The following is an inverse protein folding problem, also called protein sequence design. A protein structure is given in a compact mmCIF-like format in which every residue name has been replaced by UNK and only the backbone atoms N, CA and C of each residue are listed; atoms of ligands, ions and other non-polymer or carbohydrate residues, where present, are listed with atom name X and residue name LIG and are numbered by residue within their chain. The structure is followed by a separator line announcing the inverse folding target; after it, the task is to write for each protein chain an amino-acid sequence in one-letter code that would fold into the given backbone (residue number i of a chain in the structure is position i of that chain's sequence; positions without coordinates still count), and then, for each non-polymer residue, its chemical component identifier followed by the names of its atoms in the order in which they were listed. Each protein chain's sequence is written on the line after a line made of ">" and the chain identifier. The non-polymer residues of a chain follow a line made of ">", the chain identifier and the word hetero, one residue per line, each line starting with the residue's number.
data_IF_230906593495
#
_entry.id   IF_230906593495
#
_cell.length_a   1.000
_cell.length_b   1.000
_cell.length_c   1.000
_cell.angle_alpha   90.00
_cell.angle_beta   90.00
_cell.angle_gamma   90.00
#
_symmetry.space_group_name_H-M   'P 1'
#
loop_
_entity.id
_entity.type
_entity.pdbx_description
1 polymer ?
#
# COMPACT_ATOMS: atom_id res chain seq x y z
N UNK A 1 -29.12 1.85 8.23
CA UNK A 1 -29.13 0.15 9.23
C UNK A 1 -29.60 -0.47 8.75
N UNK A 2 -29.20 -2.00 8.18
CA UNK A 2 -30.36 -3.37 8.74
C UNK A 2 -29.06 -4.11 9.07
N UNK A 3 -30.50 -4.83 10.12
CA UNK A 3 -30.25 -6.37 10.95
C UNK A 3 -30.09 -6.86 9.99
N UNK A 4 -28.95 -8.31 10.11
CA UNK A 4 -29.56 -9.64 9.34
C UNK A 4 -29.48 -10.57 10.71
N UNK A 5 -30.68 -11.29 10.22
CA UNK A 5 -30.88 -12.05 11.29
C UNK A 5 -29.72 -13.74 10.98
N UNK A 6 -29.21 -13.57 9.53
CA UNK A 6 -28.15 -14.73 9.43
C UNK A 6 -27.50 -13.73 8.81
N UNK A 7 -26.05 -13.90 9.82
CA UNK A 7 -24.70 -13.15 9.20
C UNK A 7 -24.77 -13.25 7.75
N UNK A 8 -24.26 -12.37 6.66
CA UNK A 8 -23.94 -12.53 5.84
C UNK A 8 -25.15 -13.04 4.36
N UNK A 9 -26.29 -13.26 5.00
CA UNK A 9 -27.61 -13.37 4.50
C UNK A 9 -28.24 -12.07 3.87
N UNK A 10 -27.98 -11.37 3.17
CA UNK A 10 -29.02 -10.49 2.82
C UNK A 10 -30.31 -10.35 2.53
N UNK A 11 -30.53 -11.49 2.31
CA UNK A 11 -32.02 -12.05 2.13
C UNK A 11 -32.99 -12.09 3.63
N UNK A 12 -32.30 -11.75 5.08
CA UNK A 12 -32.96 -11.80 6.28
C UNK A 12 -32.75 -10.46 6.47
N UNK A 13 -31.91 -9.05 5.80
CA UNK A 13 -31.97 -7.68 5.96
C UNK A 13 -33.71 -7.44 6.29
N UNK A 14 -33.22 -6.53 7.74
CA UNK A 14 -34.07 -5.85 8.59
C UNK A 14 -33.86 -4.39 8.32
N UNK A 15 -34.98 -3.38 8.32
CA UNK A 15 -34.37 -2.65 8.11
C UNK A 15 -34.51 -1.88 9.90
N UNK A 16 -33.20 -1.04 10.23
CA UNK A 16 -33.13 -0.91 11.47
C UNK A 16 -33.48 0.42 11.85
N UNK A 17 -33.03 1.91 11.33
CA UNK A 17 -32.39 3.19 11.32
C UNK A 17 -31.46 3.60 10.30
N UNK A 18 -32.22 4.38 10.98
CA UNK A 18 -31.04 5.38 9.26
C UNK A 18 -30.89 7.38 10.32
N UNK A 19 -29.65 7.93 10.12
CA UNK A 19 -28.92 8.70 10.86
C UNK A 19 -29.15 9.92 9.55
N UNK A 20 -29.63 10.80 9.23
CA UNK A 20 -29.40 12.15 8.85
C UNK A 20 -27.95 12.86 9.33
N UNK A 21 -27.44 13.22 7.87
CA UNK A 21 -25.68 13.66 8.03
C UNK A 21 -26.44 15.51 7.96
N UNK A 22 -26.23 16.25 8.56
CA UNK A 22 -26.19 17.86 8.24
C UNK A 22 -25.05 18.00 7.81
N UNK A 23 -24.26 17.74 8.54
CA UNK A 23 -22.88 18.73 8.34
C UNK A 23 -21.82 18.12 6.44
N UNK A 24 -22.77 17.55 5.83
CA UNK A 24 -22.12 16.86 4.35
C UNK A 24 -22.85 17.54 3.49
N UNK A 25 -22.00 17.81 2.51
CA UNK A 25 -22.63 18.26 0.77
C UNK A 25 -23.46 17.07 0.51
N UNK A 26 -24.45 18.03 0.14
CA UNK A 26 -26.03 16.97 -0.21
C UNK A 26 -24.89 16.49 -1.36
N UNK A 27 -25.61 14.99 -1.68
CA UNK A 27 -25.51 14.22 -3.15
C UNK A 27 -24.08 14.17 -3.29
N UNK A 28 -23.04 14.10 -2.32
CA UNK A 28 -21.13 14.37 -2.97
C UNK A 28 -20.80 13.17 -2.18
N UNK A 29 -21.29 12.06 -1.06
CA UNK A 29 -20.80 11.43 -0.47
C UNK A 29 -20.64 10.16 -1.55
N UNK A 30 -19.60 9.67 -1.30
CA UNK A 30 -19.06 8.53 -2.32
C UNK A 30 -18.40 7.05 -1.24
N UNK A 31 -18.31 7.02 -0.13
CA UNK A 31 -17.54 6.10 0.92
C UNK A 31 -17.87 5.94 2.26
N UNK A 32 -18.30 5.24 3.32
CA UNK A 32 -18.18 5.06 4.25
C UNK A 32 -17.80 3.68 4.78
N UNK A 33 -16.72 3.81 6.01
CA UNK A 33 -15.84 3.30 7.00
C UNK A 33 -16.08 3.29 8.05
N UNK A 34 -15.87 2.19 8.95
CA UNK A 34 -15.82 1.71 10.40
C UNK A 34 -14.57 1.83 10.74
N UNK A 35 -13.72 1.96 12.29
CA UNK A 35 -13.08 1.29 12.62
C UNK A 35 -13.05 -0.42 12.66
N UNK A 36 -12.10 -0.82 13.35
CA UNK A 36 -12.47 -2.54 14.16
C UNK A 36 -13.67 -2.14 14.94
N UNK A 37 -13.35 -1.61 15.97
CA UNK A 37 -14.45 -1.61 17.26
C UNK A 37 -16.05 -0.75 17.20
N UNK A 38 -16.15 -0.41 15.88
CA UNK A 38 -17.22 0.52 15.79
C UNK A 38 -17.77 1.83 16.64
N UNK A 39 -16.38 2.43 16.85
CA UNK A 39 -16.61 3.40 17.86
C UNK A 39 -16.62 4.66 17.05
N UNK A 40 -16.12 4.74 15.55
CA UNK A 40 -15.90 5.42 14.87
C UNK A 40 -16.58 5.14 13.42
N UNK A 41 -17.27 6.27 12.90
CA UNK A 41 -17.62 6.48 11.08
C UNK A 41 -16.94 7.61 10.32
N UNK A 42 -16.31 7.11 9.38
CA UNK A 42 -15.96 7.87 8.36
C UNK A 42 -16.43 7.92 7.07
N UNK A 43 -16.72 9.23 6.62
CA UNK A 43 -17.33 9.39 5.43
C UNK A 43 -16.91 10.17 4.42
N UNK A 44 -16.33 9.71 3.09
CA UNK A 44 -15.79 10.77 1.70
C UNK A 44 -16.75 11.59 1.78
N UNK A 45 -16.45 12.43 1.10
CA UNK A 45 -17.51 13.65 0.57
C UNK A 45 -16.98 14.46 -0.48
N UNK A 46 -16.40 13.75 -1.53
CA UNK A 46 -15.72 14.41 -2.84
C UNK A 46 -14.30 14.43 -2.50
N UNK A 47 -13.69 15.76 -1.45
CA UNK A 47 -12.76 16.24 -1.30
C UNK A 47 -12.01 16.30 0.62
N UNK A 48 -13.34 15.44 1.15
CA UNK A 48 -13.29 15.20 2.71
C UNK A 48 -13.96 14.18 2.97
N UNK A 49 -13.15 13.43 3.88
CA UNK A 49 -13.28 12.73 4.85
C UNK A 49 -13.96 13.79 6.44
N UNK A 50 -14.80 13.07 6.25
CA UNK A 50 -15.49 13.12 7.30
C UNK A 50 -15.59 12.65 8.79
N UNK A 51 -15.41 12.51 9.76
CA UNK A 51 -15.27 11.45 11.21
C UNK A 51 -16.36 12.00 11.93
N UNK A 52 -16.94 10.61 12.86
CA UNK A 52 -17.79 10.83 13.42
C UNK A 52 -17.49 10.22 14.67
N UNK A 53 -17.59 10.11 15.41
CA UNK A 53 -18.00 8.84 16.84
C UNK A 53 -19.07 8.94 16.67
N UNK A 54 -18.85 7.10 17.67
CA UNK A 54 -20.25 6.58 17.88
C UNK A 54 -20.54 6.14 19.56
N UNK A 55 -20.93 6.36 20.26
CA UNK A 55 -21.09 6.05 21.27
C UNK A 55 -21.35 4.76 22.07
N UNK A 56 -22.48 4.33 21.07
CA UNK A 56 -22.40 2.45 20.79
C UNK A 56 -21.88 2.04 19.56
N UNK A 57 -21.24 1.25 19.52
CA UNK A 57 -20.83 0.53 18.61
C UNK A 57 -21.41 0.21 17.34
N UNK A 58 -21.07 0.47 16.27
CA UNK A 58 -21.69 0.21 15.25
C UNK A 58 -23.04 0.76 14.85
N UNK A 59 -23.71 1.58 15.94
CA UNK A 59 -24.86 1.92 16.50
C UNK A 59 -25.06 3.76 15.61
N UNK A 60 -25.25 3.66 14.12
CA UNK A 60 -25.49 4.44 13.44
C UNK A 60 -26.08 5.99 13.98
N UNK A 61 -27.10 5.34 14.79
CA UNK A 61 -28.40 6.67 15.75
C UNK A 61 -27.72 7.78 16.93
N UNK A 62 -26.25 6.61 16.96
CA UNK A 62 -25.71 7.45 18.48
C UNK A 62 -24.77 8.22 17.70
N UNK A 63 -24.20 8.53 16.12
CA UNK A 63 -23.30 9.02 15.91
C UNK A 63 -23.13 10.27 15.67
N UNK A 64 -22.14 11.07 16.22
CA UNK A 64 -21.93 12.36 16.19
C UNK A 64 -20.82 13.03 15.35
N UNK A 65 -21.43 14.25 14.62
CA UNK A 65 -19.66 14.60 14.24
C UNK A 65 -18.98 15.55 15.23
N UNK A 66 -16.96 14.72 14.67
CA UNK A 66 -16.13 15.27 15.37
C UNK A 66 -15.74 16.17 15.13
N UNK A 67 -14.94 15.35 13.53
CA UNK A 67 -14.11 16.82 12.81
C UNK A 67 -14.10 16.00 11.23
N UNK A 68 -13.35 17.15 10.67
CA UNK A 68 -12.88 16.35 9.32
C UNK A 68 -11.75 16.70 8.78
N UNK A 69 -11.30 15.80 7.63
CA UNK A 69 -9.93 16.19 7.33
C UNK A 69 -9.62 16.14 5.57
N UNK A 70 -9.16 17.12 4.87
CA UNK A 70 -9.50 17.19 3.78
C UNK A 70 -8.05 16.76 2.62
N UNK A 71 -8.92 16.59 1.31
CA UNK A 71 -7.74 15.69 0.50
C UNK A 71 -7.45 16.79 -0.71
N UNK A 72 -8.52 17.60 -0.25
CA UNK A 72 -8.43 18.75 -1.86
C UNK A 72 -6.60 19.38 -2.10
N UNK A 73 -6.00 19.21 -1.50
CA UNK A 73 -4.63 19.62 -1.79
C UNK A 73 -4.04 18.46 -3.12
N UNK A 74 -4.48 16.94 -2.76
CA UNK A 74 -3.75 16.10 -3.71
C UNK A 74 -4.79 15.46 -4.63
N UNK A 75 -6.44 16.01 -4.83
CA UNK A 75 -7.39 15.68 -5.40
C UNK A 75 -8.57 16.31 -5.32
N UNK A 76 -9.04 16.88 -6.61
CA UNK A 76 -10.64 17.20 -6.28
C UNK A 76 -11.39 16.58 -6.62
N UNK A 77 -11.22 15.03 -6.25
CA UNK A 77 -12.71 13.89 -6.62
C UNK A 77 -12.35 12.92 -5.75
N UNK A 78 -12.33 12.69 -4.51
CA UNK A 78 -12.11 11.15 -3.80
C UNK A 78 -13.23 10.33 -4.03
N UNK A 79 -13.35 9.62 -4.36
CA UNK A 79 -14.35 8.04 -4.85
C UNK A 79 -14.36 6.83 -3.84
N UNK A 80 -13.29 6.70 -3.37
CA UNK A 80 -13.13 5.64 -2.23
C UNK A 80 -12.03 5.67 -1.93
N UNK A 81 -11.66 4.90 -0.43
CA UNK A 81 -10.86 4.92 0.80
C UNK A 81 -11.15 3.84 1.69
N UNK A 82 -9.87 3.25 1.91
CA UNK A 82 -9.84 2.30 3.33
C UNK A 82 -8.88 3.17 3.97
N UNK A 83 -8.96 2.29 5.54
CA UNK A 83 -7.87 2.81 6.79
C UNK A 83 -7.58 1.19 7.54
N UNK A 84 -6.44 1.39 7.71
CA UNK A 84 -5.85 0.49 8.18
C UNK A 84 -6.70 0.04 9.91
N UNK A 85 -6.29 -1.41 10.15
CA UNK A 85 -7.25 -1.83 11.48
C UNK A 85 -6.53 -0.93 12.88
N UNK A 86 -5.16 -0.77 12.78
CA UNK A 86 -4.37 -0.09 13.84
C UNK A 86 -4.32 1.80 13.64
N UNK A 87 -5.40 2.12 12.58
CA UNK A 87 -5.84 3.36 12.11
C UNK A 87 -4.97 3.88 11.50
N UNK A 88 -3.57 3.51 11.39
CA UNK A 88 -2.32 4.38 11.18
C UNK A 88 -2.06 4.71 9.80
N UNK A 89 -2.29 3.76 8.74
CA UNK A 89 -2.33 3.70 7.20
C UNK A 89 -4.08 4.42 6.81
N UNK A 90 -4.02 5.36 5.72
CA UNK A 90 -4.92 5.45 4.63
C UNK A 90 -4.31 5.85 3.38
N UNK A 91 -5.52 5.12 2.43
CA UNK A 91 -5.60 5.21 1.48
C UNK A 91 -6.59 5.59 0.62
N UNK A 92 -6.65 6.72 -0.89
CA UNK A 92 -7.69 7.46 -0.51
C UNK A 92 -7.52 7.31 -2.35
N UNK A 93 -8.62 6.85 -3.08
CA UNK A 93 -8.78 6.79 -4.85
C UNK A 93 -9.27 8.03 -5.09
N UNK A 94 -8.70 9.10 -6.13
CA UNK A 94 -9.06 9.74 -6.31
C UNK A 94 -9.61 9.69 -7.65
N UNK A 95 -10.71 10.13 -8.22
CA UNK A 95 -10.84 10.71 -9.38
C UNK A 95 -10.51 11.54 -10.52
N UNK A 96 -10.10 12.65 -9.87
CA UNK A 96 -9.66 14.00 -10.34
C UNK A 96 -8.15 14.12 -11.24
N UNK A 97 -7.19 13.14 -10.68
CA UNK A 97 -5.73 12.74 -11.41
C UNK A 97 -5.57 11.08 -11.43
N UNK A 98 -6.40 10.28 -11.01
CA UNK A 98 -6.89 8.85 -11.46
C UNK A 98 -5.39 8.14 -10.72
N UNK A 99 -5.53 8.66 -9.32
CA UNK A 99 -3.89 8.16 -8.43
C UNK A 99 -4.62 7.32 -7.32
N UNK A 100 -3.97 6.81 -6.64
CA UNK A 100 -4.07 6.18 -5.02
C UNK A 100 -3.16 7.17 -4.27
N UNK A 101 -3.72 7.44 -3.12
CA UNK A 101 -3.06 8.68 -2.83
C UNK A 101 -2.76 7.88 -0.97
N UNK A 102 -1.81 7.65 -0.58
CA UNK A 102 -1.29 7.09 0.49
C UNK A 102 -1.07 8.57 1.94
N UNK A 103 -1.77 8.03 3.13
CA UNK A 103 -1.05 9.10 4.44
C UNK A 103 -1.44 8.39 5.41
N UNK A 104 -0.34 8.77 6.28
CA UNK A 104 0.23 8.75 7.86
C UNK A 104 -0.20 9.38 9.01
N UNK A 105 -1.08 8.08 9.17
CA UNK A 105 -1.18 8.88 10.76
C UNK A 105 -0.13 8.40 12.31
N UNK A 106 -0.17 9.55 12.90
CA UNK A 106 1.00 9.23 13.73
C UNK A 106 0.66 8.61 15.52
N UNK A 107 -1.15 8.78 15.00
CA UNK A 107 -2.00 8.27 16.00
C UNK A 107 -2.74 8.01 15.16
N UNK A 108 -3.39 6.60 15.62
CA UNK A 108 -4.04 5.99 15.02
C UNK A 108 -5.95 6.28 14.88
N UNK A 109 -6.09 6.90 13.79
CA UNK A 109 -7.52 7.09 13.59
C UNK A 109 -7.91 8.79 14.01
N UNK A 110 -6.43 9.39 14.39
CA UNK A 110 -6.15 10.73 14.49
C UNK A 110 -6.17 11.33 13.60
N UNK A 111 -6.96 12.45 12.88
CA UNK A 111 -6.76 12.54 11.48
C UNK A 111 -6.04 14.30 11.50
N UNK A 112 -6.07 14.75 12.70
CA UNK A 112 -5.33 16.04 13.00
C UNK A 112 -3.47 15.43 13.23
N UNK A 113 -3.07 14.19 13.18
CA UNK A 113 -1.55 14.06 12.83
C UNK A 113 -1.38 13.80 11.51
N UNK A 114 -2.65 13.41 10.25
CA UNK A 114 -2.74 12.63 9.37
C UNK A 114 -1.21 13.26 8.13
N UNK A 115 -0.82 12.98 7.83
CA UNK A 115 0.40 13.42 6.78
C UNK A 115 0.52 12.75 5.47
N UNK A 116 0.14 13.43 4.51
CA UNK A 116 0.79 12.96 3.22
C UNK A 116 2.05 12.13 2.75
N UNK A 117 1.81 11.51 2.26
CA UNK A 117 3.07 10.25 2.18
C UNK A 117 3.64 10.27 0.63
N UNK A 118 2.63 9.56 -0.11
CA UNK A 118 2.88 9.34 -1.44
C UNK A 118 1.66 9.18 -2.40
N UNK A 119 1.76 9.50 -3.55
CA UNK A 119 0.35 8.80 -4.67
C UNK A 119 1.45 7.90 -5.56
N UNK A 120 0.13 6.97 -6.37
CA UNK A 120 0.69 5.71 -7.03
C UNK A 120 0.29 6.06 -8.35
N UNK A 121 0.26 6.52 -9.26
CA UNK A 121 0.19 6.22 -10.41
C UNK A 121 -0.44 4.61 -10.91
N UNK A 122 -1.89 4.14 -11.25
CA UNK A 122 -1.91 3.04 -11.54
C UNK A 122 -1.86 2.50 -13.15
N UNK A 123 -1.95 3.57 -14.14
CA UNK A 123 -1.19 3.49 -15.73
C UNK A 123 -0.13 3.60 -15.61
N UNK A 124 0.62 3.15 -14.64
CA UNK A 124 2.55 3.07 -14.67
C UNK A 124 2.74 1.59 -14.86
N UNK A 125 3.06 0.98 -15.99
CA UNK A 125 3.55 -1.02 -15.69
C UNK A 125 2.14 -1.78 -16.26
N UNK A 126 2.53 -2.89 -15.64
CA UNK A 126 1.62 -3.84 -16.49
C UNK A 126 -0.11 -3.34 -16.11
N UNK A 127 -0.21 -2.47 -15.39
CA UNK A 127 -2.00 -1.92 -15.36
C UNK A 127 -2.27 -0.72 -16.03
N UNK A 128 -2.92 -1.00 -17.17
CA UNK A 128 -3.32 0.08 -17.30
C UNK A 128 -4.71 0.10 -16.99
N UNK A 129 -5.34 1.16 -15.94
CA UNK A 129 -6.69 1.50 -15.43
C UNK A 129 -6.57 2.82 -14.74
N UNK A 130 -6.74 3.82 -15.76
CA UNK A 130 -6.62 5.30 -15.41
C UNK A 130 -8.35 5.63 -14.87
N UNK A 131 -8.89 4.61 -14.00
CA UNK A 131 -10.36 5.01 -13.81
C UNK A 131 -10.41 3.97 -12.81
N UNK A 132 -9.69 4.05 -11.49
CA UNK A 132 -9.81 3.68 -10.49
C UNK A 132 -11.43 3.85 -9.75
N UNK A 133 -11.55 2.85 -9.19
CA UNK A 133 -13.47 3.38 -8.69
C UNK A 133 -13.23 3.23 -6.96
N UNK A 134 -12.27 2.10 -6.44
CA UNK A 134 -12.25 2.06 -4.61
C UNK A 134 -11.43 0.73 -4.23
N UNK A 135 -10.99 1.30 -3.66
CA UNK A 135 -9.55 0.53 -2.63
C UNK A 135 -10.28 -0.27 -1.64
N UNK A 136 -8.96 -1.26 -1.16
CA UNK A 136 -9.73 -2.21 -0.12
C UNK A 136 -8.04 -3.25 0.45
N UNK A 137 -8.01 -3.25 1.63
CA UNK A 137 -7.03 -3.91 2.23
C UNK A 137 -7.10 -5.08 2.21
N UNK A 138 -6.30 -6.32 2.66
CA UNK A 138 -6.51 -7.32 3.23
C UNK A 138 -6.30 -7.44 4.68
N UNK A 139 -6.73 -8.20 5.64
CA UNK A 139 -6.84 -8.86 7.31
C UNK A 139 -5.81 -7.95 7.94
N UNK A 140 -4.46 -8.31 7.21
CA UNK A 140 -3.06 -7.79 8.08
C UNK A 140 -2.28 -6.57 6.89
N UNK A 141 -2.97 -6.23 6.46
CA UNK A 141 -2.12 -4.85 5.55
C UNK A 141 -1.23 -5.11 4.72
N UNK A 142 -1.05 -6.34 4.06
CA UNK A 142 0.06 -6.66 3.29
C UNK A 142 -0.05 -6.40 1.66
N UNK A 143 -1.78 -6.54 1.61
CA UNK A 143 -2.11 -6.54 0.50
C UNK A 143 -3.42 -5.07 0.28
N UNK A 144 -2.95 -4.72 -0.79
CA UNK A 144 -3.90 -3.58 -1.36
C UNK A 144 -4.66 -4.11 -2.80
N UNK A 145 -5.82 -3.98 -2.81
CA UNK A 145 -6.53 -4.35 -3.84
C UNK A 145 -7.47 -3.27 -4.45
N UNK A 146 -7.06 -2.99 -5.79
CA UNK A 146 -7.81 -1.69 -6.88
C UNK A 146 -8.66 -2.53 -7.37
N UNK A 147 -9.94 -1.31 -7.54
CA UNK A 147 -10.86 -2.30 -8.94
C UNK A 147 -11.15 -1.11 -9.48
N UNK A 148 -10.64 -1.10 -10.82
CA UNK A 148 -10.95 -0.12 -12.01
C UNK A 148 -12.04 -0.21 -12.64
N UNK A 149 -12.79 0.94 -13.17
CA UNK A 149 -13.41 0.57 -14.59
C UNK A 149 -13.23 0.68 -15.65
N UNK A 150 -11.96 1.20 -15.99
CA UNK A 150 -11.66 1.85 -17.47
C UNK A 150 -11.62 -0.05 -18.29
N UNK A 151 -10.74 -0.79 -17.61
CA UNK A 151 -10.29 -2.23 -18.22
C UNK A 151 -10.84 -3.67 -17.25
N UNK A 152 -12.24 -3.16 -16.41
CA UNK A 152 -12.85 -3.83 -15.32
C UNK A 152 -11.74 -4.86 -14.93
N UNK A 153 -10.99 -4.20 -14.19
CA UNK A 153 -9.72 -5.72 -13.46
C UNK A 153 -9.75 -5.30 -12.41
N UNK A 154 -9.80 -6.16 -11.14
CA UNK A 154 -9.39 -5.88 -10.00
C UNK A 154 -7.56 -6.01 -9.82
N UNK A 155 -6.66 -5.19 -9.35
CA UNK A 155 -5.46 -5.61 -9.47
C UNK A 155 -4.90 -5.46 -7.62
N UNK A 156 -3.95 -6.62 -7.00
CA UNK A 156 -3.46 -6.23 -6.20
C UNK A 156 -2.18 -5.98 -5.71
N UNK A 157 -1.65 -5.21 -5.21
CA UNK A 157 0.07 -4.99 -4.57
C UNK A 157 -0.16 -5.34 -3.35
N UNK A 158 1.59 -5.73 -3.51
CA UNK A 158 1.89 -5.91 -1.93
C UNK A 158 2.87 -4.30 -1.22
N UNK A 159 2.28 -4.37 -0.01
CA UNK A 159 2.51 -3.05 0.81
C UNK A 159 3.12 -3.64 1.47
N UNK A 160 4.52 -3.11 1.53
CA UNK A 160 5.86 -3.54 2.45
C UNK A 160 5.43 -2.12 3.71
N UNK A 161 5.71 -2.93 5.08
CA UNK A 161 6.21 -2.12 5.57
C UNK A 161 6.93 -1.60 5.95
N UNK A 162 7.39 -0.15 6.18
CA UNK A 162 8.71 0.62 6.08
C UNK A 162 8.26 1.37 7.46
N UNK A 163 8.64 0.87 8.57
CA UNK A 163 8.53 1.06 9.90
C UNK A 163 7.79 2.02 10.50
N UNK A 164 6.89 2.51 9.89
CA UNK A 164 5.93 3.36 9.91
C UNK A 164 4.46 3.91 8.87
N UNK A 165 4.88 3.44 7.66
CA UNK A 165 3.59 3.95 7.03
C UNK A 165 3.35 2.25 5.85
N UNK A 166 2.74 2.09 5.22
CA UNK A 166 2.52 1.60 4.00
C UNK A 166 3.11 2.56 3.21
N UNK A 167 4.37 1.79 2.49
CA UNK A 167 4.44 2.73 1.38
C UNK A 167 4.36 2.08 0.14
N UNK A 168 3.97 2.56 -1.15
CA UNK A 168 3.21 2.18 -2.19
C UNK A 168 4.24 2.58 -3.45
N UNK A 169 5.50 3.38 -2.86
CA UNK A 169 7.05 3.28 -3.41
C UNK A 169 7.88 2.30 -3.33
N UNK A 170 7.76 1.71 -4.59
CA UNK A 170 8.88 0.77 -4.38
C UNK A 170 9.79 0.75 -4.07
N UNK A 171 10.55 -0.31 -3.78
CA UNK A 171 12.23 -0.20 -2.94
C UNK A 171 13.05 -0.20 -3.99
N UNK A 172 13.90 1.18 -4.15
CA UNK A 172 14.52 1.11 -5.20
C UNK A 172 15.99 1.12 -4.87
N UNK A 173 17.32 1.06 -5.10
CA UNK A 173 18.83 -0.09 -4.64
C UNK A 173 19.46 1.62 -4.64
N UNK A 174 19.70 1.67 -3.43
CA UNK A 174 20.77 3.07 -3.40
C UNK A 174 21.94 2.77 -2.94
N UNK A 175 22.28 1.70 -3.29
CA UNK A 175 24.04 1.53 -3.34
C UNK A 175 24.11 -0.36 -3.23
N UNK A 176 25.49 -0.40 -4.10
CA UNK A 176 25.65 -1.84 -4.42
C UNK A 176 26.89 -1.80 -3.24
N UNK A 177 27.67 -3.04 -2.67
CA UNK A 177 28.87 -3.31 -2.70
C UNK A 177 29.24 -4.96 -3.53
N UNK A 178 30.30 -5.10 -4.73
CA UNK A 178 30.86 -3.74 -4.78
C UNK A 178 30.46 -2.60 -6.02
N UNK A 179 31.00 -1.49 -5.88
CA UNK A 179 29.84 -0.48 -6.36
C UNK A 179 30.18 -0.40 -8.28
N UNK A 180 29.03 0.02 -8.66
CA UNK A 180 29.36 0.17 -9.90
C UNK A 180 30.46 0.28 -10.51
N UNK A 181 30.80 -0.23 -11.37
CA UNK A 181 32.84 -0.21 -11.91
C UNK A 181 33.84 -0.16 -11.00
N UNK A 182 33.25 -0.87 -9.80
CA UNK A 182 34.31 -1.12 -9.18
C UNK A 182 35.67 -1.79 -9.96
N UNK A 183 36.95 -1.49 -9.03
CA UNK A 183 38.12 -2.36 -10.04
C UNK A 183 38.79 -3.01 -8.38
N UNK A 184 39.57 -4.18 -8.87
CA UNK A 184 40.38 -4.49 -7.86
C UNK A 184 39.41 -5.19 -6.67
N UNK A 185 38.56 -5.67 -6.80
CA UNK A 185 37.45 -6.64 -6.23
C UNK A 185 38.06 -7.69 -5.61
N UNK A 186 37.56 -8.14 -4.78
CA UNK A 186 38.16 -9.95 -4.84
C UNK A 186 37.31 -10.64 -4.98
N UNK A 187 37.89 -11.70 -5.62
CA UNK A 187 37.28 -12.84 -6.85
C UNK A 187 35.74 -13.28 -5.59
N UNK A 188 36.29 -13.77 -4.34
CA UNK A 188 35.15 -14.49 -3.33
C UNK A 188 34.66 -13.47 -2.91
N UNK A 189 34.00 -12.11 -3.26
CA UNK A 189 33.53 -11.07 -2.73
C UNK A 189 32.09 -11.41 -2.69
N UNK A 190 31.36 -11.05 -1.70
CA UNK A 190 29.86 -11.18 -1.82
C UNK A 190 29.38 -9.60 -2.15
N UNK A 191 28.30 -9.90 -2.88
CA UNK A 191 27.25 -8.60 -3.37
C UNK A 191 26.86 -7.92 -2.26
N UNK A 192 26.10 -7.32 -2.11
CA UNK A 192 25.60 -6.67 -1.05
C UNK A 192 25.00 -5.35 -1.68
N UNK A 193 23.69 -5.53 -1.82
CA UNK A 193 22.38 -4.23 -2.43
C UNK A 193 21.34 -3.87 -0.69
N UNK A 194 21.77 -2.35 -0.87
CA UNK A 194 21.24 -1.71 -0.32
C UNK A 194 20.32 -1.43 -0.62
N UNK A 195 18.77 -1.16 -0.33
CA UNK A 195 17.53 -0.29 -0.71
C UNK A 195 16.88 0.61 0.25
N UNK A 196 16.27 1.68 -0.46
CA UNK A 196 15.81 2.71 0.36
C UNK A 196 14.77 2.05 1.16
N UNK A 197 14.76 1.20 1.58
CA UNK A 197 13.76 0.73 2.32
C UNK A 197 13.97 -1.28 3.01
N UNK A 198 12.92 -1.66 3.70
CA UNK A 198 13.07 -2.80 4.48
C UNK A 198 12.31 -3.93 2.45
N UNK A 199 13.18 -4.88 2.10
CA UNK A 199 12.58 -5.83 1.17
C UNK A 199 12.99 -7.11 0.99
N UNK A 200 11.40 -8.09 1.01
CA UNK A 200 11.94 -9.17 1.21
C UNK A 200 12.33 -10.18 -0.12
N UNK A 201 12.81 -11.54 0.04
CA UNK A 201 12.93 -12.28 -1.19
C UNK A 201 12.20 -13.00 -1.26
N UNK A 202 11.29 -13.47 -1.96
CA UNK A 202 9.67 -14.04 -2.62
C UNK A 202 10.18 -15.58 -3.71
N UNK A 203 10.48 -14.99 -4.74
CA UNK A 203 10.53 -16.12 -5.73
C UNK A 203 11.80 -15.58 -7.10
N UNK A 204 12.01 -16.40 -7.59
CA UNK A 204 13.18 -15.91 -8.71
C UNK A 204 14.61 -16.35 -9.08
N UNK A 205 15.18 -15.75 -9.70
CA UNK A 205 17.08 -15.70 -10.06
C UNK A 205 17.49 -14.62 -9.48
N UNK A 206 18.64 -14.36 -9.05
CA UNK A 206 19.79 -13.34 -9.23
C UNK A 206 20.69 -14.17 -10.26
N UNK A 207 21.44 -13.80 -11.58
CA UNK A 207 21.69 -14.37 -12.30
C UNK A 207 23.48 -13.01 -13.12
N UNK A 208 24.25 -13.56 -12.52
CA UNK A 208 25.53 -12.67 -12.66
C UNK A 208 26.42 -12.94 -14.32
N UNK A 209 26.52 -11.84 -15.13
CA UNK A 209 26.77 -12.03 -16.14
C UNK A 209 28.20 -12.02 -16.98
N UNK A 210 29.43 -12.00 -17.78
CA UNK A 210 30.13 -11.44 -18.35
C UNK A 210 29.83 -9.82 -19.09
N UNK A 211 29.95 -9.08 -18.44
CA UNK A 211 29.89 -7.58 -19.64
C UNK A 211 30.54 -7.97 -21.17
N UNK A 212 31.63 -8.71 -21.58
CA UNK A 212 31.93 -8.81 -22.75
C UNK A 212 31.25 -9.91 -23.86
N UNK A 213 30.18 -10.91 -23.16
CA UNK A 213 29.71 -11.18 -24.52
C UNK A 213 27.99 -11.97 -23.45
N UNK A 214 27.73 -11.30 -22.58
CA UNK A 214 27.07 -11.24 -21.81
C UNK A 214 26.47 -12.73 -21.46
N UNK A 215 27.04 -13.93 -21.42
CA UNK A 215 27.29 -15.08 -20.84
C UNK A 215 27.06 -15.24 -19.20
N UNK A 216 26.07 -16.30 -18.90
CA UNK A 216 25.83 -16.41 -17.68
C UNK A 216 26.84 -17.06 -16.55
N UNK A 217 27.21 -16.16 -15.27
CA UNK A 217 28.19 -17.27 -14.76
C UNK A 217 27.59 -17.92 -14.16
N UNK A 218 26.85 -17.24 -12.98
CA UNK A 218 25.99 -17.89 -11.95
C UNK A 218 24.63 -17.05 -12.28
N UNK A 219 23.74 -18.32 -11.43
CA UNK A 219 22.26 -18.13 -11.21
C UNK A 219 21.75 -18.62 -10.15
N UNK A 220 21.67 -17.39 -9.03
CA UNK A 220 21.53 -17.87 -7.52
C UNK A 220 20.14 -17.23 -7.06
N UNK A 221 19.20 -19.00 -7.02
CA UNK A 221 17.87 -18.77 -6.28
C UNK A 221 17.82 -17.44 -5.14
N UNK A 222 16.82 -16.80 -4.96
CA UNK A 222 16.83 -15.82 -4.03
C UNK A 222 16.56 -16.41 -2.75
N UNK A 223 15.62 -17.63 -2.49
CA UNK A 223 15.23 -18.23 -0.97
C UNK A 223 16.60 -18.87 -1.07
N UNK A 224 17.80 -19.46 -1.34
CA UNK A 224 18.39 -20.02 -1.09
C UNK A 224 19.47 -19.62 -0.05
N UNK A 225 20.61 -20.43 1.06
CA UNK A 225 20.84 -20.00 1.59
C UNK A 225 22.06 -18.96 1.47
N UNK A 226 22.25 -18.47 0.34
CA UNK A 226 23.59 -18.01 -0.53
C UNK A 226 23.02 -16.27 -0.45
N UNK A 227 21.59 -15.76 -0.24
CA UNK A 227 20.99 -14.92 -0.51
C UNK A 227 20.39 -14.57 1.20
N UNK A 228 20.68 -13.52 2.02
CA UNK A 228 20.85 -13.53 3.27
C UNK A 228 19.70 -11.64 3.30
N UNK A 229 19.27 -11.35 4.79
CA UNK A 229 18.94 -10.52 4.78
C UNK A 229 17.36 -9.63 4.76
N UNK A 230 16.53 -11.00 3.92
CA UNK A 230 15.12 -10.96 3.97
C UNK A 230 14.21 -10.22 5.19
N UNK A 231 13.34 -9.18 5.42
CA UNK A 231 12.96 -8.01 6.28
C UNK A 231 13.78 -6.78 6.58
N UNK A 232 14.79 -6.73 5.86
CA UNK A 232 15.53 -5.33 5.72
C UNK A 232 16.16 -4.79 4.76
N UNK A 233 16.75 -3.44 4.61
CA UNK A 233 17.30 -2.94 3.54
C UNK A 233 18.42 -3.08 3.20
N UNK A 234 18.97 -3.99 3.75
CA UNK A 234 20.20 -5.07 3.15
C UNK A 234 20.04 -6.28 2.77
N UNK A 235 20.55 -6.94 1.22
CA UNK A 235 20.33 -8.00 0.71
C UNK A 235 21.53 -8.35 0.55
N UNK A 236 21.81 -9.62 1.46
CA UNK A 236 23.70 -9.90 0.88
C UNK A 236 23.69 -11.54 -0.14
N UNK A 237 24.20 -11.09 -1.17
CA UNK A 237 24.47 -12.45 -2.00
C UNK A 237 25.85 -12.61 -2.08
N UNK A 238 25.45 -14.12 -1.48
CA UNK A 238 27.05 -15.19 -1.75
C UNK A 238 27.02 -15.59 -2.84
N UNK A 239 28.16 -15.42 -3.92
CA UNK A 239 28.26 -16.33 -5.21
C UNK A 239 28.78 -17.88 -4.76
N UNK A 240 27.92 -18.90 -5.63
CA UNK A 240 28.56 -20.11 -4.87
C UNK A 240 30.42 -20.65 -5.62
N UNK A 241 30.21 -20.13 -6.60
CA UNK A 241 31.46 -19.66 -6.63
C UNK A 241 32.24 -19.02 -6.76
N UNK A 242 33.76 -18.97 -7.01
CA UNK A 242 34.90 -17.51 -7.13
C UNK A 242 34.40 -16.81 -8.33
N UNK A 243 34.85 -15.81 -8.92
CA UNK A 243 34.37 -14.94 -9.93
C UNK A 243 35.97 -14.76 -11.13
N UNK A 244 36.09 -14.92 -11.65
CA UNK A 244 37.55 -14.92 -12.60
C UNK A 244 38.02 -13.68 -12.23
N UNK A 245 39.38 -13.56 -12.21
CA UNK A 245 40.21 -12.17 -12.25
C UNK A 245 40.47 -11.54 -13.80
N UNK A 246 40.22 -10.02 -13.86
CA UNK A 246 40.57 -9.54 -14.94
C UNK A 246 39.22 -9.56 -16.01
N UNK A 247 37.80 -10.37 -15.37
CA UNK A 247 36.90 -9.93 -16.01
C UNK A 247 35.97 -9.07 -15.37
N UNK A 248 34.82 -8.40 -16.32
CA UNK A 248 33.96 -7.43 -16.06
C UNK A 248 32.75 -8.62 -15.92
N UNK A 249 31.52 -8.02 -14.84
CA UNK A 249 30.59 -8.50 -14.66
C UNK A 249 29.23 -7.58 -14.38
#
# INVERSE_FOLDING_TARGET
>A
QYDLDTAFDVSTSTFEKSKELTELIVNKHKDVEFNADGSKMFILNLTTINIYNLTTEFDISTASYDSNFSIASEDSEGIGFTITDDGTGMFVVGNGNDLVYEYYLSTGFDFTTASYVSSYDQDTGDFPDNQPRDVALNSDGSKMYIIGSQNDKVVTYSLTENGSAYNLKLPTLSSSSPADNATGVSVDANIVLNFSEKVNVDSGNITIHKTSDDSTVATINVTSSNVTGTGTSQITINPTDDLEYGIEY
#
